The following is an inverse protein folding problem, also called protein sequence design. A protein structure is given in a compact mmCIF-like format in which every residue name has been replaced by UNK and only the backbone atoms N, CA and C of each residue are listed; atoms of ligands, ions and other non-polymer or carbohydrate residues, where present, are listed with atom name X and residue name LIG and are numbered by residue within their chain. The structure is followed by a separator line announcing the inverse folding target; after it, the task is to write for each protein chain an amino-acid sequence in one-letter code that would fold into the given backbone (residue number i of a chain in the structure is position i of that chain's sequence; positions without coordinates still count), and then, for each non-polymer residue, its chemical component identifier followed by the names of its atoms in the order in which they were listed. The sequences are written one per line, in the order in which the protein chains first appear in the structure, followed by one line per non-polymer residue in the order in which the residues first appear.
data_IF_841042524558
#
_entry.id   IF_841042524558
#
_cell.length_a   1.000
_cell.length_b   1.000
_cell.length_c   1.000
_cell.angle_alpha   90.00
_cell.angle_beta   90.00
_cell.angle_gamma   90.00
#
_symmetry.space_group_name_H-M   'P 1'
#
loop_
_entity.id
_entity.type
_entity.pdbx_description
1 polymer ?
#
# COMPACT_ATOMS: atom_id res chain seq x y z
N UNK A 1 -1.81 17.22 9.07
CA UNK A 1 -3.26 18.11 9.57
C UNK A 1 -4.16 18.33 8.08
N UNK A 2 -5.00 18.60 8.37
CA UNK A 2 -6.06 18.39 7.41
C UNK A 2 -6.30 19.91 7.26
N UNK A 3 -5.97 19.86 6.00
CA UNK A 3 -6.57 21.43 5.02
C UNK A 3 -7.85 21.75 4.12
N UNK A 4 -8.75 22.67 4.67
CA UNK A 4 -9.64 22.89 3.67
C UNK A 4 -8.82 23.55 2.38
N UNK A 5 -9.70 22.85 0.94
CA UNK A 5 -9.56 23.59 0.22
C UNK A 5 -9.08 25.51 -0.29
N UNK A 6 -8.29 25.79 -0.70
CA UNK A 6 -7.99 26.86 -0.81
C UNK A 6 -9.19 27.41 -1.58
N UNK A 7 -9.63 28.43 -1.22
CA UNK A 7 -11.02 29.49 -2.49
C UNK A 7 -10.08 29.79 -3.27
N UNK A 8 -10.81 29.12 -4.84
CA UNK A 8 -10.75 29.22 -6.03
C UNK A 8 -10.28 28.19 -7.09
N UNK A 9 -9.47 27.43 -5.84
CA UNK A 9 -8.32 26.22 -6.58
C UNK A 9 -9.55 25.34 -7.45
N UNK A 10 -9.41 24.84 -8.75
CA UNK A 10 -9.94 23.79 -9.48
C UNK A 10 -9.07 22.71 -9.08
N UNK A 11 -9.89 21.29 -9.66
CA UNK A 11 -9.26 20.25 -9.51
C UNK A 11 -9.09 20.54 -11.16
N UNK A 12 -7.82 20.36 -11.53
CA UNK A 12 -6.91 20.00 -12.83
C UNK A 12 -6.99 18.48 -13.57
N UNK A 13 -7.83 18.67 -14.35
CA UNK A 13 -7.11 17.48 -15.36
C UNK A 13 -5.54 17.58 -15.48
N UNK A 14 -5.10 18.45 -16.09
CA UNK A 14 -4.03 18.60 -16.40
C UNK A 14 -2.81 18.51 -15.37
N UNK A 15 -2.02 17.85 -15.18
CA UNK A 15 -1.12 17.19 -13.37
C UNK A 15 0.15 17.55 -13.90
N UNK A 16 1.25 17.94 -13.59
CA UNK A 16 2.34 17.66 -14.38
C UNK A 16 2.72 16.01 -14.33
N UNK A 17 3.60 16.11 -15.41
CA UNK A 17 3.95 14.82 -15.80
C UNK A 17 4.75 14.06 -14.58
N UNK A 18 5.78 14.54 -14.18
CA UNK A 18 6.61 13.81 -12.87
C UNK A 18 5.43 13.24 -11.80
N UNK A 19 4.62 14.25 -11.47
CA UNK A 19 2.87 13.18 -10.69
C UNK A 19 2.52 12.28 -10.81
N UNK A 20 1.89 12.45 -12.43
CA UNK A 20 1.76 11.38 -13.08
C UNK A 20 2.52 10.07 -12.55
N UNK A 21 4.03 10.26 -13.34
CA UNK A 21 4.80 9.06 -13.19
C UNK A 21 4.75 8.58 -11.79
N UNK A 22 4.90 9.64 -10.79
CA UNK A 22 5.05 9.28 -9.19
C UNK A 22 3.63 8.53 -8.15
N UNK A 23 2.81 8.96 -9.35
CA UNK A 23 1.48 8.40 -8.54
C UNK A 23 1.31 6.84 -9.10
N UNK A 24 1.57 6.53 -10.59
CA UNK A 24 1.52 5.07 -11.08
C UNK A 24 2.92 4.71 -10.26
N UNK A 25 4.26 5.35 -10.50
CA UNK A 25 4.86 4.00 -9.40
C UNK A 25 4.51 3.38 -8.04
N UNK A 26 3.71 4.66 -7.46
CA UNK A 26 3.25 4.31 -6.18
C UNK A 26 2.20 3.31 -6.34
N UNK A 27 1.64 3.08 -7.27
CA UNK A 27 0.23 2.07 -7.47
C UNK A 27 1.08 1.03 -7.53
N UNK A 28 1.87 1.11 -8.58
CA UNK A 28 2.39 -0.28 -9.17
C UNK A 28 3.09 -0.99 -7.52
N UNK A 29 4.20 -0.29 -7.11
CA UNK A 29 4.95 -0.98 -5.95
C UNK A 29 4.08 -1.49 -5.10
N UNK A 30 3.28 -0.41 -4.39
CA UNK A 30 1.93 -0.89 -3.49
C UNK A 30 1.26 -1.82 -4.17
N UNK A 31 0.62 -2.66 -5.10
CA UNK A 31 0.10 -3.45 -5.95
C UNK A 31 1.23 -4.71 -6.31
N UNK A 32 2.37 -4.62 -5.93
CA UNK A 32 3.25 -5.60 -5.78
C UNK A 32 3.10 -6.32 -4.39
N UNK A 33 3.52 -5.05 -3.61
CA UNK A 33 3.32 -5.49 -2.25
C UNK A 33 2.15 -6.73 -1.55
N UNK A 34 0.83 -6.10 -2.34
CA UNK A 34 -0.67 -6.47 -1.68
C UNK A 34 -0.21 -7.83 -2.35
N UNK A 35 0.29 -8.13 -3.46
CA UNK A 35 0.27 -9.50 -4.04
C UNK A 35 1.14 -10.39 -3.32
N UNK A 36 2.09 -10.40 -3.40
CA UNK A 36 3.54 -10.79 -2.57
C UNK A 36 3.06 -10.99 -0.89
N UNK A 37 2.25 -10.22 -0.68
CA UNK A 37 1.51 -10.43 0.54
C UNK A 37 0.06 -11.54 0.93
N UNK A 38 -0.78 -11.79 -0.34
CA UNK A 38 -1.68 -12.50 -0.48
C UNK A 38 -0.89 -13.73 -1.05
N UNK A 39 0.30 -13.83 -1.61
CA UNK A 39 0.36 -14.98 -2.20
C UNK A 39 1.07 -15.96 -0.88
N UNK A 40 1.94 -15.19 0.31
CA UNK A 40 2.40 -16.08 1.65
C UNK A 40 1.36 -16.16 2.10
N UNK A 41 0.16 -15.52 1.73
CA UNK A 41 -0.80 -16.16 3.30
C UNK A 41 -1.52 -17.23 2.53
N UNK A 42 -1.27 -17.38 1.16
CA UNK A 42 -1.93 -18.82 0.43
C UNK A 42 -1.01 -20.18 1.37
N UNK A 43 0.10 -19.88 1.27
CA UNK A 43 1.30 -20.62 1.46
C UNK A 43 1.43 -20.72 2.91
N UNK A 44 1.30 -19.84 4.03
CA UNK A 44 1.16 -19.99 5.08
C UNK A 44 -0.66 -20.79 5.83
N UNK A 45 -1.02 -20.52 4.50
CA UNK A 45 -2.50 -21.29 5.24
C UNK A 45 -2.87 -22.74 4.40
N UNK A 46 -1.73 -23.29 3.53
CA UNK A 46 -2.19 -24.37 2.41
C UNK A 46 -3.39 -24.25 1.71
N UNK A 47 -3.60 -22.61 1.58
CA UNK A 47 -5.16 -22.53 0.80
C UNK A 47 -5.68 -23.46 -0.08
N UNK A 48 -6.62 -23.98 0.12
CA UNK A 48 -7.54 -24.20 -1.68
C UNK A 48 -8.05 -23.16 -2.01
N UNK A 49 -8.25 -23.45 -3.12
CA UNK A 49 -8.24 -22.45 -4.38
C UNK A 49 -9.48 -22.02 -3.92
N UNK A 50 -10.78 -22.13 -3.27
CA UNK A 50 -11.88 -21.27 -2.54
C UNK A 50 -11.16 -20.18 -1.54
N UNK A 51 -10.20 -20.66 -0.97
CA UNK A 51 -9.77 -19.95 -0.15
C UNK A 51 -8.97 -19.15 -0.93
N UNK A 52 -8.27 -19.05 -1.49
CA UNK A 52 -7.34 -17.94 -2.68
C UNK A 52 -8.01 -16.90 -2.33
N UNK A 53 -8.94 -17.38 -3.47
CA UNK A 53 -10.55 -16.29 -4.10
C UNK A 53 -10.78 -15.81 -2.72
N UNK A 54 -11.14 -16.01 -1.27
CA UNK A 54 -11.44 -15.37 -0.15
C UNK A 54 -10.80 -14.10 0.33
N UNK A 55 -9.29 -14.53 -0.04
CA UNK A 55 -8.29 -14.24 0.60
C UNK A 55 -7.70 -13.09 -0.17
N UNK A 56 -7.74 -13.31 -1.52
CA UNK A 56 -7.31 -12.06 -2.40
C UNK A 56 -8.70 -10.69 -2.58
N UNK A 57 -10.15 -11.17 -1.83
CA UNK A 57 -10.61 -10.14 -1.28
C UNK A 57 -10.95 -9.27 -0.63
N UNK A 58 -9.74 -9.69 0.48
CA UNK A 58 -9.46 -8.85 2.20
C UNK A 58 -8.93 -8.29 1.67
N UNK A 59 -9.13 -6.85 2.17
CA UNK A 59 -8.10 -5.55 2.33
C UNK A 59 -6.78 -6.15 2.94
N UNK A 60 -5.70 -5.65 1.90
CA UNK A 60 -4.50 -6.13 1.62
C UNK A 60 -3.58 -5.85 3.57
N UNK A 61 -4.16 -4.81 3.67
CA UNK A 61 -3.62 -4.71 5.29
C UNK A 61 -3.71 -5.47 6.41
N UNK A 62 -4.82 -6.16 6.21
CA UNK A 62 -5.13 -7.15 6.98
C UNK A 62 -4.50 -8.20 7.29
N UNK A 63 -4.64 -8.31 5.53
CA UNK A 63 -3.50 -9.96 5.14
C UNK A 63 -2.19 -9.80 5.30
N UNK A 64 -1.54 -8.83 5.57
CA UNK A 64 -0.04 -8.46 5.63
C UNK A 64 -0.37 -8.32 7.37
N UNK A 65 -1.12 -7.87 7.98
CA UNK A 65 -1.32 -7.93 9.24
C UNK A 65 -1.25 -9.42 10.47
N UNK A 66 -1.98 -10.17 9.31
CA UNK A 66 -2.43 -11.56 9.92
C UNK A 66 -0.74 -12.51 9.62
N UNK A 67 -0.29 -11.82 8.76
CA UNK A 67 0.88 -12.64 8.04
C UNK A 67 1.77 -12.30 9.14
N UNK A 68 2.20 -11.00 9.58
CA UNK A 68 3.01 -10.69 11.04
C UNK A 68 2.40 -11.18 12.25
N UNK A 69 1.75 -11.10 12.60
CA UNK A 69 1.16 -11.84 14.04
C UNK A 69 1.71 -13.37 13.85
N UNK A 70 1.40 -14.03 12.50
CA UNK A 70 1.86 -15.57 12.79
C UNK A 70 3.17 -15.53 12.98
N UNK A 71 3.76 -14.76 12.43
CA UNK A 71 5.65 -14.87 12.33
C UNK A 71 5.84 -14.52 13.73
N UNK A 72 5.08 -13.86 14.01
CA UNK A 72 5.60 -13.41 16.19
C UNK A 72 5.05 -14.74 17.04
N UNK A 73 3.91 -15.23 16.53
CA UNK A 73 3.72 -16.40 17.18
C UNK A 73 4.92 -17.91 17.28
N UNK A 74 5.46 -18.05 15.44
CA UNK A 74 6.44 -19.09 15.06
C UNK A 74 7.89 -18.23 15.87
N UNK A 75 8.24 -17.60 15.74
CA UNK A 75 9.06 -16.82 16.94
C UNK A 75 8.98 -16.01 17.91
N UNK A 76 8.97 -16.79 18.96
CA UNK A 76 9.43 -16.11 20.38
C UNK A 76 10.34 -15.07 20.94
N UNK A 77 9.83 -13.76 21.17
CA UNK A 77 10.86 -12.79 20.95
C UNK A 77 10.60 -11.60 20.39
N UNK A 78 10.18 -11.73 18.80
CA UNK A 78 10.25 -11.51 17.76
C UNK A 78 8.83 -10.48 17.48
N UNK A 79 9.51 -9.14 17.60
CA UNK A 79 8.82 -7.84 18.02
C UNK A 79 8.71 -7.28 16.44
N UNK A 80 7.14 -6.87 15.75
CA UNK A 80 6.87 -6.91 14.71
C UNK A 80 6.42 -5.38 14.25
N UNK A 81 5.98 -4.86 15.83
CA UNK A 81 5.46 -3.37 16.17
C UNK A 81 5.60 -2.34 15.04
N UNK A 82 7.07 -1.96 14.83
CA UNK A 82 7.79 -1.00 13.75
C UNK A 82 7.15 -1.42 12.19
N UNK A 83 7.09 -2.60 11.93
CA UNK A 83 6.51 -3.15 10.60
C UNK A 83 5.30 -3.02 10.27
N UNK A 84 4.79 -3.40 11.09
CA UNK A 84 3.06 -3.18 11.31
C UNK A 84 2.24 -1.54 10.84
N UNK A 85 3.32 -0.59 11.88
CA UNK A 85 3.09 0.33 11.56
C UNK A 85 3.66 1.38 10.70
N UNK A 86 4.42 0.72 10.04
CA UNK A 86 5.18 1.13 8.75
C UNK A 86 4.68 0.91 7.67
N UNK A 87 3.73 -0.10 7.16
CA UNK A 87 2.84 -0.98 6.56
C UNK A 87 1.72 -0.16 6.77
N UNK A 88 0.51 -0.04 8.01
CA UNK A 88 -0.59 0.82 7.52
C UNK A 88 -0.05 1.91 7.35
N UNK A 89 0.86 2.94 7.48
CA UNK A 89 1.27 4.34 6.92
C UNK A 89 1.41 4.42 5.60
N UNK A 90 1.92 3.40 5.14
CA UNK A 90 2.51 3.26 3.43
C UNK A 90 0.53 2.69 2.91
N UNK A 91 0.02 2.51 3.86
CA UNK A 91 -1.76 1.88 2.91
C UNK A 91 -2.17 3.01 2.96
N UNK A 92 -2.14 3.97 3.88
CA UNK A 92 -2.70 4.98 4.42
C UNK A 92 -2.55 6.02 3.02
N UNK A 93 -1.31 5.97 2.87
CA UNK A 93 -0.41 7.15 1.70
C UNK A 93 -0.90 6.56 0.47
N UNK A 94 -1.16 4.91 0.11
CA UNK A 94 -1.45 4.33 -1.16
C UNK A 94 -2.91 4.76 -1.52
N UNK A 95 -4.00 4.94 0.03
CA UNK A 95 -5.21 5.48 -0.15
C UNK A 95 -5.81 6.39 -1.00
N UNK A 96 -4.79 7.72 -0.08
CA UNK A 96 -4.46 9.06 -0.87
C UNK A 96 -4.15 8.84 -2.11
N UNK A 97 -3.32 8.06 -2.67
CA UNK A 97 -2.61 7.80 -4.07
C UNK A 97 -3.67 7.92 -4.67
N UNK A 98 -4.44 6.45 -5.13
CA UNK A 98 -5.16 5.77 -5.65
C UNK A 98 -6.60 6.68 -5.37
N UNK A 99 -7.09 7.38 -4.48
CA UNK A 99 -8.35 7.38 -4.86
C UNK A 99 -8.01 8.52 -4.18
N UNK A 100 -7.28 10.10 -3.92
CA UNK A 100 -7.61 10.93 -4.10
C UNK A 100 -8.34 11.91 -5.38
N UNK A 101 -8.61 12.83 -5.53
CA UNK A 101 -8.32 13.55 -6.71
C UNK A 101 -7.21 14.54 -6.54
N UNK A 102 -6.55 14.99 -7.49
CA UNK A 102 -4.90 15.51 -7.15
C UNK A 102 -5.50 17.07 -8.32
N UNK A 103 -4.52 17.94 -7.60
CA UNK A 103 -4.63 18.85 -7.78
C UNK A 103 -3.01 19.59 -7.75
N UNK A 104 -2.74 21.21 -8.33
CA UNK A 104 -1.79 21.70 -7.77
C UNK A 104 -2.04 23.15 -7.10
N UNK A 105 -1.72 22.78 -5.62
CA UNK A 105 -1.30 24.47 -5.11
C UNK A 105 -0.50 25.09 -4.55
N UNK A 106 0.01 26.27 -4.96
CA UNK A 106 1.42 26.67 -4.93
C UNK A 106 2.59 26.08 -5.04
N UNK A 107 2.51 25.59 -6.39
CA UNK A 107 3.52 24.83 -7.36
C UNK A 107 3.70 23.23 -6.32
N UNK A 108 2.83 22.51 -5.55
CA UNK A 108 3.29 21.76 -4.77
C UNK A 108 1.48 20.72 -5.13
N UNK A 109 2.05 19.45 -4.88
CA UNK A 109 0.99 18.19 -5.25
C UNK A 109 0.36 18.55 -4.30
N UNK A 110 -1.19 18.59 -4.32
CA UNK A 110 -2.15 18.34 -3.56
C UNK A 110 -3.12 17.55 -3.63
N UNK A 111 -3.85 16.36 -2.63
CA UNK A 111 -4.47 15.42 -2.52
C UNK A 111 -5.41 15.83 -2.14
N UNK A 112 -7.01 15.57 -2.43
CA UNK A 112 -8.36 16.00 -1.91
C UNK A 112 -8.56 14.46 -1.85
N UNK A 113 -9.32 14.49 -0.90
CA UNK A 113 -9.84 12.97 -0.46
C UNK A 113 -11.31 13.51 0.28
N UNK A 114 -12.69 12.30 0.16
CA UNK A 114 -13.24 12.97 0.32
C UNK A 114 -13.70 11.88 1.99
N UNK A 115 -14.25 12.33 2.97
CA UNK A 115 -14.74 11.56 3.85
C UNK A 115 -16.32 11.22 3.97
N UNK A 116 -17.00 10.66 3.46
CA UNK A 116 -18.06 10.13 3.13
C UNK A 116 -19.27 10.90 3.16
N UNK A 117 -20.20 11.01 1.93
CA UNK A 117 -21.65 10.86 2.32
C UNK A 117 -22.58 11.76 2.78
N UNK A 118 -22.32 11.92 4.31
CA UNK A 118 -23.15 12.75 5.30
C UNK A 118 -22.81 14.33 5.82
N UNK A 119 -21.25 14.58 4.89
CA UNK A 119 -21.15 15.99 5.10
C UNK A 119 -20.63 16.21 3.61
N UNK A 120 -21.36 16.92 3.37
CA UNK A 120 -20.71 17.69 1.72
C UNK A 120 -19.60 18.98 2.26
N UNK A 121 -19.54 19.86 3.23
CA UNK A 121 -18.74 20.65 3.67
C UNK A 121 -17.63 20.47 3.90
N UNK A 122 -17.10 18.92 4.29
CA UNK A 122 -15.29 18.63 4.45
C UNK A 122 -14.95 18.11 3.46
N UNK A 123 -14.87 19.11 2.25
CA UNK A 123 -13.44 18.86 1.37
C UNK A 123 -12.00 18.62 2.33
N UNK A 124 -11.69 17.46 2.93
CA UNK A 124 -10.19 17.52 3.05
C UNK A 124 -9.16 17.61 2.13
N UNK A 125 -7.95 18.10 2.44
CA UNK A 125 -7.06 17.64 1.60
C UNK A 125 -5.76 17.52 2.02
N UNK A 126 -4.65 17.42 1.43
CA UNK A 126 -3.16 17.52 2.50
C UNK A 126 -2.13 17.47 1.25
N UNK A 127 -1.30 18.10 1.33
CA UNK A 127 0.22 18.31 0.38
C UNK A 127 0.89 16.95 0.25
N UNK A 128 1.11 16.24 -0.87
CA UNK A 128 1.22 15.04 -1.18
C UNK A 128 2.99 15.37 -2.16
N UNK A 129 3.93 16.32 -0.93
CA UNK A 129 4.90 16.20 -1.77
C UNK A 129 6.17 15.50 -2.24
N UNK A 130 6.94 16.13 -3.12
CA UNK A 130 8.03 14.72 -3.79
C UNK A 130 8.82 14.03 -2.66
N UNK A 131 9.05 14.62 -1.63
CA UNK A 131 9.61 13.90 -0.59
C UNK A 131 8.83 12.82 -0.13
N UNK A 132 7.22 13.53 0.20
CA UNK A 132 6.54 11.98 0.60
C UNK A 132 6.23 11.01 -0.31
N UNK A 133 6.74 11.47 -1.76
CA UNK A 133 6.73 10.02 -2.46
C UNK A 133 7.56 9.63 -2.45
N UNK A 134 9.40 9.81 -2.32
CA UNK A 134 10.15 9.51 -2.44
C UNK A 134 10.25 8.59 -0.99
N UNK A 135 9.94 8.99 0.20
CA UNK A 135 9.87 8.52 1.38
C UNK A 135 8.64 7.10 1.13
N UNK A 136 7.33 7.24 0.81
CA UNK A 136 6.40 6.14 0.37
C UNK A 136 7.40 4.98 -0.57
N UNK A 137 8.05 5.22 -1.36
CA UNK A 137 8.71 4.78 -2.83
C UNK A 137 9.80 3.46 -1.62
N UNK A 138 10.69 4.13 -1.18
CA UNK A 138 12.01 3.56 -0.26
C UNK A 138 11.40 2.99 1.04
N UNK A 139 10.46 3.20 1.58
CA UNK A 139 9.42 2.31 2.11
C UNK A 139 9.12 1.28 1.75
N UNK A 140 8.06 1.14 0.30
CA UNK A 140 7.80 0.21 0.04
C UNK A 140 8.46 -0.69 -0.60
N UNK A 141 9.21 -0.42 -1.58
CA UNK A 141 10.56 -0.88 -2.00
C UNK A 141 11.21 -2.05 -0.63
N UNK A 142 11.72 -1.48 0.43
CA UNK A 142 12.17 -2.52 1.66
C UNK A 142 11.08 -3.41 1.97
N UNK A 143 9.84 -2.77 1.99
CA UNK A 143 9.04 -3.78 2.71
C UNK A 143 8.82 -5.07 1.31
N UNK A 144 8.63 -4.66 -0.31
CA UNK A 144 8.73 -5.95 -1.15
C UNK A 144 9.96 -6.19 -0.97
N UNK A 145 10.89 -5.82 -0.86
CA UNK A 145 12.24 -6.78 -1.07
C UNK A 145 12.54 -7.90 0.44
N UNK A 146 11.68 -7.47 1.74
CA UNK A 146 11.58 -8.51 2.42
C UNK A 146 10.47 -9.76 2.48
N UNK A 147 9.68 -9.16 1.69
CA UNK A 147 8.15 -10.04 1.69
C UNK A 147 8.87 -10.57 0.56
N UNK A 148 9.34 -10.56 -0.34
CA UNK A 148 9.93 -11.44 -1.63
C UNK A 148 10.80 -12.09 -1.13
N UNK A 149 11.83 -12.40 0.05
CA UNK A 149 12.68 -13.16 0.58
C UNK A 149 11.90 -14.21 1.18
N UNK A 150 11.00 -13.73 2.11
CA UNK A 150 9.85 -14.01 3.40
C UNK A 150 9.49 -15.39 2.11
N UNK A 151 8.84 -14.87 1.22
CA UNK A 151 8.10 -15.85 -0.19
C UNK A 151 8.87 -16.67 -0.55
N UNK A 152 10.14 -16.68 -0.89
CA UNK A 152 11.33 -17.38 -1.40
C UNK A 152 11.42 -18.37 -0.41
N UNK A 153 11.43 -17.96 0.88
CA UNK A 153 12.02 -19.18 1.99
C UNK A 153 10.92 -19.97 2.03
N UNK A 154 9.54 -19.61 2.27
CA UNK A 154 8.08 -20.56 2.38
C UNK A 154 8.06 -21.46 0.92
N UNK A 155 8.47 -21.33 -0.24
CA UNK A 155 8.21 -21.79 -0.94
C UNK A 155 9.30 -22.96 -0.99
N UNK A 156 10.19 -22.62 -0.77
CA UNK A 156 11.71 -23.41 -0.47
C UNK A 156 11.51 -24.63 0.41
N UNK A 157 10.83 -24.10 1.29
CA UNK A 157 10.80 -24.91 2.47
C UNK A 157 9.30 -25.96 2.56
N UNK A 158 8.11 -25.29 2.04
CA UNK A 158 7.07 -26.31 1.71
C UNK A 158 7.12 -26.75 0.07
N UNK A 159 8.20 -26.64 -0.70
CA UNK A 159 8.29 -26.65 -2.14
C UNK A 159 6.77 -26.59 -2.95
N UNK A 160 5.67 -25.91 -2.72
CA UNK A 160 4.89 -25.34 -3.40
C UNK A 160 5.07 -23.56 -3.95
N UNK A 161 5.23 -23.97 -5.32
CA UNK A 161 5.23 -22.30 -5.85
C UNK A 161 3.66 -21.39 -5.97
N UNK A 162 3.85 -20.46 -5.72
CA UNK A 162 2.21 -19.31 -6.01
C UNK A 162 2.42 -18.49 -7.37
N UNK A 163 3.70 -18.14 -7.64
CA UNK A 163 3.85 -17.06 -9.03
C UNK A 163 4.06 -17.96 -10.26
N UNK A 164 3.61 -17.82 -11.46
CA UNK A 164 3.72 -17.82 -12.74
C UNK A 164 4.95 -16.78 -13.22
N UNK A 165 4.32 -15.44 -12.35
CA UNK A 165 5.26 -13.86 -12.38
C UNK A 165 6.37 -14.16 -12.42
N UNK A 166 8.03 -13.79 -12.99
CA UNK A 166 9.21 -13.35 -12.11
C UNK A 166 9.19 -12.53 -11.28
N UNK A 167 9.20 -12.73 -10.27
CA UNK A 167 9.92 -11.76 -9.29
C UNK A 167 11.27 -11.07 -9.71
N UNK A 168 11.59 -11.04 -10.67
CA UNK A 168 12.88 -10.40 -11.64
C UNK A 168 12.85 -8.93 -11.76
#
# INVERSE_FOLDING_TARGET
MHVPMPEGVRLSSELPEWLRLAIADAVVLFGRIEQEAIEIAWLLNDATLKEKLKLARNPATDTFLTILGRVEQWVPGLKLHALKDGFTILAQDRNLVVHGAWTMVDDKPWVVWHKFLEDDDSIIGEFFDALRFEKFTKKGQHILAMLRQFHSMLEEQTGKRTSAVPRT
#
